data_IF_785797851722
#
_entry.id   IF_785797851722
#
_cell.length_a   1.000
_cell.length_b   1.000
_cell.length_c   1.000
_cell.angle_alpha   90.00
_cell.angle_beta   90.00
_cell.angle_gamma   90.00
#
_symmetry.space_group_name_H-M   'P 1'
#
loop_
_entity.id
_entity.type
_entity.pdbx_description
1 polymer ?
#
# COMPACT_ATOMS: atom_id res chain seq x y z
N UNK A 1 6.79 0.48 3.45
CA UNK A 1 7.74 1.21 4.39
C UNK A 1 7.48 -0.45 5.50
N UNK A 2 8.66 -1.01 6.31
CA UNK A 2 8.58 -2.11 7.84
C UNK A 2 8.50 -1.75 8.59
N UNK A 3 8.55 -1.76 9.61
CA UNK A 3 7.99 -1.21 11.21
C UNK A 3 9.44 -0.61 11.75
N UNK A 4 10.74 -1.15 11.48
CA UNK A 4 12.01 -0.87 11.87
C UNK A 4 12.08 0.73 11.12
N UNK A 5 12.05 1.02 9.87
CA UNK A 5 11.81 1.88 9.26
C UNK A 5 11.19 3.30 10.03
N UNK A 6 9.85 2.50 10.15
CA UNK A 6 8.37 3.29 10.60
C UNK A 6 9.26 3.89 12.04
N UNK A 7 9.53 3.25 13.00
CA UNK A 7 10.29 3.37 14.27
C UNK A 7 11.38 4.54 14.19
N UNK A 8 12.97 4.91 13.51
CA UNK A 8 13.64 5.30 12.69
C UNK A 8 13.18 6.57 12.88
N UNK A 9 11.70 6.57 11.54
CA UNK A 9 11.49 7.81 11.04
C UNK A 9 10.83 8.66 12.15
N UNK A 10 10.14 7.98 13.08
CA UNK A 10 9.30 8.85 14.38
C UNK A 10 10.24 9.52 15.11
N UNK A 11 11.64 9.10 15.09
CA UNK A 11 12.51 9.92 15.64
C UNK A 11 12.81 11.38 15.03
N UNK A 12 12.76 11.65 14.13
CA UNK A 12 12.82 12.55 12.98
C UNK A 12 11.64 13.16 12.45
N UNK A 13 10.56 12.87 11.75
CA UNK A 13 9.74 13.02 11.45
C UNK A 13 8.20 13.20 12.19
N UNK A 14 7.16 14.02 12.22
CA UNK A 14 5.59 13.71 12.51
C UNK A 14 4.89 13.69 11.32
N UNK A 15 4.55 12.71 11.58
CA UNK A 15 3.47 12.02 10.54
C UNK A 15 2.42 12.19 11.06
N UNK A 16 1.81 13.41 9.48
CA UNK A 16 0.57 13.62 10.23
C UNK A 16 -0.91 13.04 9.42
N UNK A 17 -0.57 12.20 8.49
CA UNK A 17 -1.30 11.35 7.65
C UNK A 17 -0.94 10.21 7.24
N UNK A 18 -1.66 8.68 7.51
CA UNK A 18 -1.27 7.28 6.96
C UNK A 18 -2.45 6.74 5.93
N UNK A 19 -2.27 7.34 4.64
CA UNK A 19 -2.86 6.71 3.60
C UNK A 19 -3.05 5.66 2.95
N UNK A 20 -3.42 4.76 3.81
CA UNK A 20 -3.41 3.37 3.02
C UNK A 20 -4.75 3.11 2.23
N UNK A 21 -4.16 2.47 0.87
CA UNK A 21 -4.67 2.34 -0.48
C UNK A 21 -4.69 0.46 -0.35
N UNK A 22 -6.50 -0.12 0.46
CA UNK A 22 -6.88 -1.30 1.15
C UNK A 22 -7.44 -1.93 -0.52
N UNK A 23 -6.85 -3.01 -0.65
CA UNK A 23 -7.53 -4.33 -1.74
C UNK A 23 -7.28 -5.61 -0.83
N UNK A 24 -8.33 -5.85 -0.85
CA UNK A 24 -8.78 -7.15 0.22
C UNK A 24 -8.99 -8.84 -0.59
N UNK A 25 -8.95 -8.58 -1.97
CA UNK A 25 -8.83 -9.40 -2.69
C UNK A 25 -7.49 -9.32 -3.65
N UNK A 26 -6.97 -10.76 -3.11
CA UNK A 26 -5.48 -10.62 -3.31
C UNK A 26 -5.24 -10.90 -4.88
N UNK A 27 -6.20 -11.68 -5.69
CA UNK A 27 -5.95 -12.10 -6.72
C UNK A 27 -6.13 -11.08 -7.75
N UNK A 28 -6.68 -9.73 -7.57
CA UNK A 28 -7.10 -8.61 -8.02
C UNK A 28 -5.79 -8.20 -8.13
N UNK A 29 -4.73 -7.78 -6.95
CA UNK A 29 -3.70 -7.74 -6.90
C UNK A 29 -2.77 -8.58 -7.69
N UNK A 30 -2.64 -9.69 -7.70
CA UNK A 30 -2.03 -10.71 -8.49
C UNK A 30 -1.89 -10.10 -10.04
N UNK A 31 -3.38 -10.35 -10.71
CA UNK A 31 -3.54 -9.75 -11.76
C UNK A 31 -3.16 -8.22 -12.39
N UNK A 32 -3.12 -7.38 -11.29
CA UNK A 32 -2.91 -6.24 -11.82
C UNK A 32 -1.41 -6.00 -11.47
N UNK A 33 -0.34 -7.34 -10.59
CA UNK A 33 0.99 -7.49 -11.64
C UNK A 33 1.29 -7.89 -12.46
N UNK A 34 0.53 -9.42 -12.56
CA UNK A 34 0.89 -9.85 -14.09
C UNK A 34 0.83 -8.63 -15.31
N UNK A 35 -0.41 -8.10 -15.57
CA UNK A 35 -0.79 -6.83 -16.25
C UNK A 35 0.62 -5.89 -16.22
N UNK A 36 1.10 -5.37 -15.49
CA UNK A 36 1.85 -4.60 -15.31
C UNK A 36 3.05 -5.50 -15.83
N UNK A 37 3.78 -6.57 -15.70
CA UNK A 37 4.95 -7.07 -16.45
C UNK A 37 4.90 -6.96 -18.02
N UNK A 38 3.82 -6.72 -18.79
CA UNK A 38 3.36 -7.01 -20.01
C UNK A 38 3.73 -5.39 -20.31
N UNK A 39 3.34 -4.40 -19.74
CA UNK A 39 2.76 -3.02 -20.27
C UNK A 39 4.10 -2.50 -19.62
N UNK A 40 5.29 -3.00 -18.56
CA UNK A 40 6.21 -1.85 -18.12
C UNK A 40 7.45 -2.04 -18.03
N UNK A 41 7.63 -3.48 -18.79
CA UNK A 41 8.86 -4.69 -19.43
C UNK A 41 9.04 -4.98 -17.65
N UNK A 42 8.66 -5.14 -16.59
CA UNK A 42 9.10 -5.57 -15.10
C UNK A 42 9.01 -7.33 -15.36
N UNK A 43 10.18 -7.92 -15.81
CA UNK A 43 10.10 -9.24 -15.97
C UNK A 43 9.64 -10.15 -14.38
N UNK A 44 10.25 -9.43 -13.01
CA UNK A 44 9.61 -9.66 -11.70
C UNK A 44 8.47 -9.89 -11.68
N UNK A 45 7.10 -9.15 -12.16
CA UNK A 45 6.20 -9.72 -11.55
C UNK A 45 5.01 -10.27 -13.22
N UNK A 46 5.86 -10.96 -13.68
CA UNK A 46 5.43 -11.93 -14.15
C UNK A 46 5.86 -13.38 -13.59
N UNK A 47 6.32 -13.70 -12.42
CA UNK A 47 6.68 -14.53 -11.87
C UNK A 47 6.17 -14.83 -10.36
N UNK A 48 4.87 -15.24 -10.56
CA UNK A 48 3.78 -15.54 -9.30
C UNK A 48 4.37 -16.10 -8.30
N UNK A 49 5.81 -16.77 -8.30
CA UNK A 49 6.27 -17.01 -7.22
C UNK A 49 6.82 -15.52 -6.69
N UNK A 50 7.26 -15.02 -6.93
CA UNK A 50 7.85 -13.36 -6.45
C UNK A 50 6.75 -12.93 -6.18
N UNK A 51 5.96 -12.65 -6.64
CA UNK A 51 4.59 -11.79 -6.44
C UNK A 51 3.99 -12.49 -5.04
N UNK A 52 3.67 -13.76 -5.03
CA UNK A 52 3.21 -14.16 -3.35
C UNK A 52 4.22 -13.90 -2.81
N UNK A 53 5.41 -14.36 -2.46
CA UNK A 53 6.59 -13.66 -1.45
C UNK A 53 6.32 -11.74 -1.08
N UNK A 54 6.30 -11.65 -2.35
CA UNK A 54 5.93 -9.82 -1.73
C UNK A 54 5.04 -9.54 -1.07
N UNK A 55 3.59 -10.56 -1.16
CA UNK A 55 2.23 -10.55 -0.98
C UNK A 55 2.67 -10.94 0.70
N UNK A 56 3.28 -11.66 1.12
CA UNK A 56 3.69 -12.30 2.34
C UNK A 56 4.59 -11.26 3.16
N UNK A 57 5.50 -10.77 2.36
CA UNK A 57 6.22 -9.77 2.95
C UNK A 57 5.68 -8.44 3.56
N UNK A 58 4.66 -7.95 2.65
CA UNK A 58 3.71 -7.10 3.16
C UNK A 58 2.94 -7.44 4.28
N UNK A 59 2.38 -8.57 4.35
CA UNK A 59 1.52 -8.93 5.41
C UNK A 59 2.39 -8.90 7.07
N UNK A 60 3.64 -9.20 6.41
CA UNK A 60 4.87 -9.94 7.89
C UNK A 60 5.35 -8.53 8.43
N UNK A 61 6.22 -7.73 7.51
CA UNK A 61 7.34 -7.01 7.75
C UNK A 61 6.45 -5.10 7.81
N UNK A 62 5.16 -4.98 6.96
CA UNK A 62 5.05 -3.54 6.33
C UNK A 62 3.34 -3.47 7.04
N UNK A 63 2.74 -4.51 6.95
CA UNK A 63 1.02 -4.03 7.77
C UNK A 63 1.44 -3.64 8.85
N UNK A 64 2.29 -4.34 9.96
CA UNK A 64 2.23 -3.94 11.21
C UNK A 64 2.49 -1.94 11.24
N UNK A 65 2.78 -1.28 10.38
CA UNK A 65 3.56 0.07 10.03
C UNK A 65 1.47 0.50 10.50
N UNK A 66 0.70 -0.33 9.88
CA UNK A 66 -0.69 0.30 10.13
C UNK A 66 -1.00 0.69 12.11
N UNK A 67 -0.66 -0.46 12.57
CA UNK A 67 -0.83 -0.85 14.33
C UNK A 67 0.22 0.13 14.84
N UNK A 68 1.72 0.09 14.69
CA UNK A 68 2.60 1.27 14.81
C UNK A 68 2.13 3.00 14.99
N UNK A 69 1.04 3.60 13.53
CA UNK A 69 0.70 4.46 13.72
C UNK A 69 -0.55 5.13 14.67
N UNK A 70 -1.16 3.79 14.31
CA UNK A 70 -2.67 3.83 15.18
C UNK A 70 -3.77 4.67 14.42
N UNK A 71 -4.70 4.15 14.45
CA UNK A 71 -6.67 4.76 13.92
C UNK A 71 -6.28 5.86 13.89
N UNK A 72 -6.05 7.05 14.82
CA UNK A 72 -5.64 8.36 14.77
C UNK A 72 -5.58 8.96 13.45
N UNK A 73 -4.39 8.37 12.99
CA UNK A 73 -3.37 8.80 11.77
C UNK A 73 -3.95 8.27 10.74
N UNK A 74 -4.46 6.91 10.39
CA UNK A 74 -4.97 6.01 9.55
C UNK A 74 -6.17 6.93 8.50
N UNK A 75 -6.07 6.65 7.26
CA UNK A 75 -7.11 6.96 6.29
C UNK A 75 -6.86 5.60 5.26
N UNK A 76 -8.28 5.24 5.23
CA UNK A 76 -8.44 4.03 4.39
C UNK A 76 -8.89 4.95 3.26
N UNK A 77 -8.18 3.92 1.85
CA UNK A 77 -9.21 4.36 0.54
C UNK A 77 -9.32 3.04 -0.03
N UNK A 78 -10.81 2.42 -0.20
CA UNK A 78 -10.49 1.42 -1.28
C UNK A 78 -9.98 1.66 -2.64
N UNK A 79 -9.22 0.44 -2.98
CA UNK A 79 -8.33 0.62 -3.76
C UNK A 79 -8.76 -0.31 -5.18
N UNK A 80 -9.96 -1.07 -4.73
CA UNK A 80 -10.49 -1.83 -5.75
C UNK A 80 -11.64 -0.88 -6.92
N UNK A 81 -11.70 0.27 -6.41
CA UNK A 81 -12.52 1.16 -7.32
C UNK A 81 -12.03 1.88 -8.21
N UNK A 82 -11.85 2.68 -9.38
CA UNK A 82 -11.50 2.95 -10.61
C UNK A 82 -10.27 4.07 -9.93
N UNK A 83 -8.92 4.16 -10.75
CA UNK A 83 -7.86 5.39 -10.48
C UNK A 83 -8.36 6.42 -10.40
N UNK A 84 -9.25 7.23 -11.17
CA UNK A 84 -10.11 8.01 -10.63
C UNK A 84 -10.52 8.35 -9.47
N UNK A 85 -11.60 7.80 -8.82
CA UNK A 85 -11.98 7.47 -7.54
C UNK A 85 -11.06 7.50 -6.76
N UNK A 86 -10.23 6.65 -6.76
CA UNK A 86 -8.92 6.31 -5.93
C UNK A 86 -8.38 7.78 -5.82
N UNK A 87 -8.04 8.73 -7.00
CA UNK A 87 -7.65 9.72 -7.20
C UNK A 87 -8.37 10.83 -5.89
N UNK A 88 -9.51 10.72 -6.77
CA UNK A 88 -10.62 11.90 -5.73
C UNK A 88 -10.44 12.04 -4.30
N UNK A 89 -10.36 10.39 -3.57
CA UNK A 89 -10.78 10.13 -2.04
C UNK A 89 -8.79 10.16 -1.69
N UNK A 90 -7.75 10.29 -2.12
CA UNK A 90 -6.73 10.56 -1.93
C UNK A 90 -6.78 12.26 -1.77
N UNK A 91 -7.01 12.89 -3.07
CA UNK A 91 -7.45 14.56 -2.62
C UNK A 91 -8.13 15.07 -1.43
N UNK A 92 -9.38 14.52 -1.47
CA UNK A 92 -10.46 14.62 -0.32
C UNK A 92 -9.73 14.79 0.75
N UNK A 93 -9.00 13.27 1.17
CA UNK A 93 -7.76 12.92 2.49
C UNK A 93 -6.79 14.48 2.30
N UNK A 94 -6.34 14.90 1.78
CA UNK A 94 -5.22 15.69 1.68
C UNK A 94 -5.82 17.34 1.85
N UNK A 95 -6.83 17.30 1.77
CA UNK A 95 -7.67 18.74 1.60
C UNK A 95 -8.33 18.53 2.89
N UNK A 96 -8.83 17.93 3.65
CA UNK A 96 -8.73 17.40 5.65
C UNK A 96 -8.02 17.38 6.27
N UNK A 97 -6.74 16.88 6.13
CA UNK A 97 -5.57 17.07 6.73
C UNK A 97 -4.91 18.52 7.36
#
# INVERSE_FOLDING_TARGET
RNLAQARLMSETLDVGALIYLSCPDRERLVQRLQRRALKENRLDDANLEVIRRRLENYETESRPVLDFYGEALLRRVDAVQTPLEVLRDVVGILLSL
#
